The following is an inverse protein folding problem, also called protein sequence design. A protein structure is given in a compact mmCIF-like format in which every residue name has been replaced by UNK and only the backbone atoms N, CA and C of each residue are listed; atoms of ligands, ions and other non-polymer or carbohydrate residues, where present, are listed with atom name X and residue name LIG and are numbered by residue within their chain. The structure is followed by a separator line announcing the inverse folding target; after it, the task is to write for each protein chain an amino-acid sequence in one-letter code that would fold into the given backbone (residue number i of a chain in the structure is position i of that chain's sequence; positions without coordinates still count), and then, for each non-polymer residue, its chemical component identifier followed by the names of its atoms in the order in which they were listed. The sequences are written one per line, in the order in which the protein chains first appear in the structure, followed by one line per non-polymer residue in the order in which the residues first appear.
data_IF_726550876754
#
_entry.id   IF_726550876754
#
_cell.length_a   1.000
_cell.length_b   1.000
_cell.length_c   1.000
_cell.angle_alpha   90.00
_cell.angle_beta   90.00
_cell.angle_gamma   90.00
#
_symmetry.space_group_name_H-M   'P 1'
#
loop_
_entity.id
_entity.type
_entity.pdbx_description
1 polymer ?
#
# COMPACT_ATOMS: atom_id res chain seq x y z
N UNK A 1 -69.35 -25.48 61.62
CA UNK A 1 -69.30 -26.17 60.47
C UNK A 1 -71.08 -26.86 60.98
N UNK A 2 -71.96 -26.65 60.76
CA UNK A 2 -73.01 -27.64 60.42
C UNK A 2 -72.43 -28.82 59.50
N UNK A 3 -72.60 -30.01 60.25
CA UNK A 3 -73.07 -31.24 59.70
C UNK A 3 -73.60 -31.38 58.53
N UNK A 4 -73.50 -31.90 57.48
CA UNK A 4 -73.93 -32.38 56.14
C UNK A 4 -75.33 -33.11 56.47
N UNK A 5 -75.06 -33.82 58.08
CA UNK A 5 -76.02 -35.14 58.42
C UNK A 5 -77.65 -34.26 58.76
N UNK A 6 -77.58 -33.53 59.14
CA UNK A 6 -78.73 -32.73 59.46
C UNK A 6 -79.93 -32.05 58.44
N UNK A 7 -79.28 -31.85 57.25
CA UNK A 7 -80.31 -31.38 56.02
C UNK A 7 -81.42 -32.34 55.57
N UNK A 8 -81.09 -33.82 56.18
CA UNK A 8 -81.90 -34.97 55.34
C UNK A 8 -83.67 -35.16 56.56
N UNK A 9 -83.87 -33.76 57.39
CA UNK A 9 -84.78 -34.29 58.50
C UNK A 9 -85.62 -32.74 58.67
N UNK A 10 -85.50 -31.75 57.70
CA UNK A 10 -86.02 -30.49 58.00
C UNK A 10 -88.07 -30.83 56.89
N UNK A 11 -88.85 -30.09 57.56
CA UNK A 11 -90.30 -30.39 57.03
C UNK A 11 -90.30 -29.68 55.18
N UNK A 12 -90.99 -30.50 54.91
CA UNK A 12 -90.99 -30.82 52.95
C UNK A 12 -91.10 -29.26 52.47
N UNK A 13 -91.68 -28.26 52.99
CA UNK A 13 -92.13 -26.96 52.58
C UNK A 13 -90.68 -25.81 52.26
N UNK A 14 -89.76 -26.19 53.42
CA UNK A 14 -88.42 -25.20 54.03
C UNK A 14 -87.47 -25.97 52.76
N UNK A 15 -87.08 -27.24 52.73
CA UNK A 15 -86.10 -27.60 51.44
C UNK A 15 -86.77 -26.82 50.06
N UNK A 16 -88.55 -27.20 49.83
CA UNK A 16 -88.70 -26.47 48.51
C UNK A 16 -88.49 -25.48 48.06
N UNK A 17 -88.37 -24.43 49.05
CA UNK A 17 -88.27 -23.12 49.02
C UNK A 17 -86.60 -22.83 49.12
N UNK A 18 -85.69 -23.87 49.95
CA UNK A 18 -84.03 -23.07 49.57
C UNK A 18 -84.32 -24.11 47.84
N UNK A 19 -84.22 -24.83 47.57
CA UNK A 19 -84.19 -25.63 46.37
C UNK A 19 -84.61 -24.27 44.98
N UNK A 20 -85.88 -23.73 45.47
CA UNK A 20 -86.76 -23.05 44.39
C UNK A 20 -85.28 -21.68 44.06
N UNK A 21 -84.86 -21.48 45.50
CA UNK A 21 -83.88 -20.05 45.86
C UNK A 21 -82.66 -20.60 44.46
N UNK A 22 -82.11 -22.01 45.43
CA UNK A 22 -81.15 -22.20 44.78
C UNK A 22 -81.06 -22.53 43.45
N UNK A 23 -82.28 -23.06 42.37
CA UNK A 23 -82.24 -22.96 40.99
C UNK A 23 -82.52 -21.53 40.17
N UNK A 24 -83.21 -20.55 41.46
CA UNK A 24 -83.50 -19.19 40.75
C UNK A 24 -81.76 -18.70 40.51
N UNK A 25 -81.18 -18.62 41.71
CA UNK A 25 -79.89 -18.05 41.37
C UNK A 25 -78.97 -18.66 40.37
N UNK A 26 -79.23 -19.72 40.11
CA UNK A 26 -78.31 -20.75 39.00
C UNK A 26 -78.77 -20.47 37.91
N UNK A 27 -79.92 -19.99 37.59
CA UNK A 27 -80.58 -19.56 36.40
C UNK A 27 -80.59 -17.92 36.25
N UNK A 28 -80.56 -17.08 37.36
CA UNK A 28 -79.78 -15.94 37.53
C UNK A 28 -78.53 -15.87 37.18
N UNK A 29 -77.61 -16.61 37.69
CA UNK A 29 -75.99 -16.65 37.22
C UNK A 29 -75.72 -16.99 35.76
N UNK A 30 -76.59 -18.10 35.10
CA UNK A 30 -76.52 -18.42 33.41
C UNK A 30 -76.88 -17.76 32.78
N UNK A 31 -77.87 -16.87 32.98
CA UNK A 31 -78.64 -15.34 32.24
C UNK A 31 -77.02 -14.25 32.24
N UNK A 32 -76.44 -14.19 33.80
CA UNK A 32 -75.09 -13.35 33.44
C UNK A 32 -74.55 -13.39 33.01
N UNK A 33 -73.93 -14.99 32.61
CA UNK A 33 -72.92 -15.24 32.10
C UNK A 33 -73.48 -15.44 30.48
N UNK A 34 -74.16 -15.62 30.25
CA UNK A 34 -74.79 -15.91 28.78
C UNK A 34 -74.35 -13.79 28.51
N UNK A 35 -75.27 -13.21 28.90
CA UNK A 35 -75.32 -11.50 28.83
C UNK A 35 -73.25 -11.23 28.60
N UNK A 36 -72.55 -11.49 29.64
CA UNK A 36 -70.98 -11.53 29.56
C UNK A 36 -70.47 -12.46 28.21
N UNK A 37 -70.89 -12.95 27.89
CA UNK A 37 -70.41 -13.70 26.61
C UNK A 37 -71.09 -13.23 25.23
N UNK A 38 -72.20 -12.22 25.18
CA UNK A 38 -72.82 -11.57 24.28
C UNK A 38 -71.79 -10.05 24.03
N UNK A 39 -71.88 -9.26 25.68
CA UNK A 39 -70.77 -8.47 25.39
C UNK A 39 -69.39 -8.69 24.70
N UNK A 40 -68.82 -9.42 25.05
CA UNK A 40 -67.47 -9.65 24.74
C UNK A 40 -67.22 -10.27 23.24
N UNK A 41 -68.38 -11.05 22.60
CA UNK A 41 -68.60 -10.93 21.49
C UNK A 41 -68.67 -9.28 20.59
N UNK A 42 -69.14 -8.79 20.85
CA UNK A 42 -69.53 -7.58 20.35
C UNK A 42 -68.78 -6.64 20.47
N UNK A 43 -67.56 -6.71 21.82
CA UNK A 43 -66.34 -6.10 21.77
C UNK A 43 -65.45 -6.57 21.10
N UNK A 44 -65.07 -8.23 20.85
CA UNK A 44 -64.02 -8.39 19.92
C UNK A 44 -64.65 -7.72 18.44
N UNK A 45 -65.94 -8.01 17.70
CA UNK A 45 -66.16 -7.37 16.41
C UNK A 45 -66.04 -6.26 16.82
N UNK A 46 -66.22 -4.98 17.49
CA UNK A 46 -65.69 -4.00 17.55
C UNK A 46 -64.13 -3.47 17.46
N UNK A 47 -63.13 -4.24 17.97
CA UNK A 47 -61.96 -4.62 17.71
C UNK A 47 -61.12 -5.14 17.14
N UNK A 48 -62.21 -6.08 15.93
CA UNK A 48 -61.82 -6.36 14.73
C UNK A 48 -62.11 -5.05 13.61
N UNK A 49 -63.29 -4.84 13.77
CA UNK A 49 -63.84 -3.61 12.81
C UNK A 49 -62.40 -2.17 13.05
N UNK A 50 -62.20 -2.02 13.72
CA UNK A 50 -61.40 -0.77 14.42
C UNK A 50 -59.82 -1.16 14.00
N UNK A 51 -59.26 -2.37 13.77
CA UNK A 51 -58.18 -2.80 13.23
C UNK A 51 -57.96 -3.15 11.72
N UNK A 52 -59.26 -3.14 11.13
CA UNK A 52 -59.56 -3.28 9.58
C UNK A 52 -59.62 -1.90 9.22
N UNK A 53 -60.38 -1.35 9.59
CA UNK A 53 -60.39 0.39 9.48
C UNK A 53 -58.59 0.83 9.26
N UNK A 54 -58.18 0.93 10.44
CA UNK A 54 -56.91 0.89 10.82
C UNK A 54 -55.42 0.73 9.03
N UNK A 55 -56.06 -0.39 9.40
CA UNK A 55 -54.86 -1.76 7.78
C UNK A 55 -55.66 -0.64 6.15
N UNK A 56 -56.80 -0.61 6.56
CA UNK A 56 -57.33 -0.07 5.73
C UNK A 56 -56.79 1.32 4.91
N UNK A 57 -56.94 2.19 6.38
CA UNK A 57 -56.10 3.70 6.09
C UNK A 57 -54.61 3.52 5.79
N UNK A 58 -53.97 2.47 6.66
CA UNK A 58 -52.66 2.54 6.02
C UNK A 58 -52.45 1.85 4.76
N UNK A 59 -53.34 1.41 3.87
CA UNK A 59 -52.66 1.23 2.91
C UNK A 59 -53.66 1.93 1.96
N UNK A 60 -54.37 2.86 2.03
CA UNK A 60 -54.90 3.73 1.32
C UNK A 60 -53.89 5.00 1.26
N UNK A 61 -53.28 5.18 2.48
CA UNK A 61 -52.35 6.05 2.47
C UNK A 61 -50.82 5.92 2.06
N UNK A 62 -50.45 4.57 1.55
CA UNK A 62 -49.18 4.07 1.13
C UNK A 62 -49.66 4.00 -0.57
N UNK A 63 -51.10 3.47 -0.76
CA UNK A 63 -51.42 3.61 -2.53
C UNK A 63 -51.44 5.01 -2.98
N UNK A 64 -51.95 6.08 -1.80
CA UNK A 64 -51.86 7.35 -2.21
C UNK A 64 -50.35 7.91 -2.74
N UNK A 65 -49.35 7.44 -2.05
CA UNK A 65 -48.42 7.91 -2.03
C UNK A 65 -47.88 7.14 -3.45
N UNK A 66 -48.51 6.02 -4.05
CA UNK A 66 -47.80 5.08 -4.99
C UNK A 66 -47.48 5.77 -6.28
N UNK A 67 -48.34 6.98 -6.54
CA UNK A 67 -48.36 7.57 -8.31
C UNK A 67 -47.14 8.46 -7.58
N UNK A 68 -47.06 9.13 -6.79
CA UNK A 68 -45.38 10.27 -6.62
C UNK A 68 -44.26 9.01 -6.51
N UNK A 69 -44.03 7.94 -5.80
CA UNK A 69 -42.96 6.93 -6.16
C UNK A 69 -42.99 6.71 -7.70
N UNK A 70 -44.01 6.21 -8.42
CA UNK A 70 -43.43 5.57 -9.44
C UNK A 70 -43.36 6.92 -10.63
N UNK A 71 -44.10 8.35 -10.33
CA UNK A 71 -43.23 9.67 -11.25
C UNK A 71 -41.72 10.06 -10.91
N UNK A 72 -41.17 9.23 -9.53
CA UNK A 72 -39.73 9.86 -9.05
C UNK A 72 -39.21 8.90 -9.69
N UNK A 73 -39.59 7.01 -9.92
CA UNK A 73 -38.92 6.37 -10.33
C UNK A 73 -38.47 6.61 -11.63
N UNK A 74 -39.75 6.88 -12.38
CA UNK A 74 -39.45 7.59 -14.15
C UNK A 74 -38.71 8.35 -14.22
N UNK A 75 -38.65 9.59 -13.50
CA UNK A 75 -38.14 10.60 -13.32
C UNK A 75 -36.32 10.22 -13.15
N UNK A 76 -36.32 9.38 -12.15
CA UNK A 76 -34.90 8.79 -11.59
C UNK A 76 -34.23 7.94 -13.50
N UNK A 77 -35.28 7.02 -14.08
CA UNK A 77 -34.82 6.20 -14.92
C UNK A 77 -34.57 7.07 -16.18
N UNK A 78 -34.98 8.49 -16.55
CA UNK A 78 -35.11 9.01 -17.67
C UNK A 78 -33.73 9.83 -17.29
N UNK A 79 -33.28 10.07 -16.39
CA UNK A 79 -31.87 11.14 -15.98
C UNK A 79 -30.79 9.78 -16.07
N UNK A 80 -30.89 9.13 -15.68
CA UNK A 80 -29.99 7.85 -15.69
C UNK A 80 -30.00 7.98 -17.45
N UNK A 81 -30.88 7.17 -18.43
CA UNK A 81 -30.41 7.51 -19.49
C UNK A 81 -29.96 7.87 -20.20
N UNK A 82 -30.16 9.64 -19.89
CA UNK A 82 -29.44 10.63 -20.23
C UNK A 82 -28.20 10.51 -19.83
N UNK A 83 -27.78 10.17 -18.47
CA UNK A 83 -26.62 10.27 -18.36
C UNK A 83 -25.93 8.91 -18.98
N UNK A 84 -26.24 7.96 -19.05
CA UNK A 84 -25.52 6.93 -19.74
C UNK A 84 -25.52 6.94 -21.59
N UNK A 85 -25.86 8.14 -21.90
CA UNK A 85 -26.16 8.70 -22.75
C UNK A 85 -24.37 9.53 -23.19
N UNK A 86 -24.76 10.00 -22.50
CA UNK A 86 -23.46 11.19 -21.64
C UNK A 86 -22.04 11.03 -21.27
N UNK A 87 -21.70 9.14 -21.16
CA UNK A 87 -20.89 8.19 -20.87
C UNK A 87 -20.39 7.49 -22.10
N UNK A 88 -19.31 7.92 -22.58
CA UNK A 88 -18.51 7.08 -23.46
C UNK A 88 -18.87 5.81 -23.67
N UNK A 89 -19.56 5.33 -24.53
CA UNK A 89 -20.17 3.86 -24.83
C UNK A 89 -18.96 2.83 -25.03
N UNK A 90 -18.31 1.66 -24.52
CA UNK A 90 -18.24 0.67 -25.00
C UNK A 90 -16.85 0.37 -25.83
N UNK A 91 -17.33 1.37 -27.11
CA UNK A 91 -16.08 1.35 -28.15
C UNK A 91 -14.72 2.01 -27.83
N UNK A 92 -14.19 2.55 -26.99
CA UNK A 92 -12.97 3.15 -26.56
C UNK A 92 -12.02 2.42 -26.31
N UNK A 93 -12.55 0.95 -26.05
CA UNK A 93 -11.25 -0.34 -25.58
C UNK A 93 -10.12 -0.30 -25.86
N UNK A 94 -10.55 -0.58 -27.41
CA UNK A 94 -9.01 -0.46 -28.08
C UNK A 94 -8.13 0.95 -28.20
N UNK A 95 -8.78 2.24 -28.11
CA UNK A 95 -8.17 3.36 -28.27
C UNK A 95 -7.90 3.51 -26.43
N UNK A 96 -7.73 3.04 -25.37
CA UNK A 96 -7.64 3.35 -24.26
C UNK A 96 -5.95 2.45 -24.06
N UNK A 97 -5.67 1.04 -24.70
CA UNK A 97 -4.84 0.35 -25.11
C UNK A 97 -3.57 1.44 -25.73
N UNK A 98 -4.02 1.47 -27.30
CA UNK A 98 -2.99 3.19 -27.52
C UNK A 98 -2.91 3.87 -26.87
N UNK A 99 -3.40 4.85 -25.96
CA UNK A 99 -3.34 5.85 -25.07
C UNK A 99 -2.23 5.13 -23.82
N UNK A 100 -3.13 4.21 -23.34
CA UNK A 100 -1.63 3.75 -22.33
C UNK A 100 -0.14 3.46 -22.96
N UNK A 101 -0.27 3.00 -24.33
CA UNK A 101 1.08 2.47 -24.62
C UNK A 101 1.78 3.46 -25.47
N UNK A 102 0.93 4.45 -25.86
CA UNK A 102 1.41 6.30 -26.14
C UNK A 102 2.15 6.74 -25.40
N UNK A 103 1.43 6.84 -23.89
CA UNK A 103 1.68 7.71 -23.07
C UNK A 103 3.16 7.28 -22.01
N UNK A 104 3.11 5.89 -22.15
CA UNK A 104 4.38 5.03 -21.69
C UNK A 104 5.28 5.54 -22.46
N UNK A 105 5.32 5.39 -23.95
CA UNK A 105 6.30 5.86 -25.29
C UNK A 105 6.74 7.21 -24.82
N UNK A 106 5.74 8.03 -24.96
CA UNK A 106 5.98 9.37 -25.10
C UNK A 106 7.02 9.93 -23.58
N UNK A 107 7.09 9.21 -22.48
CA UNK A 107 7.84 9.12 -21.47
C UNK A 107 9.23 8.40 -21.02
N UNK A 108 9.84 7.57 -22.89
CA UNK A 108 10.46 6.82 -23.06
C UNK A 108 10.64 5.20 -22.40
N UNK A 109 9.69 4.90 -22.22
CA UNK A 109 9.18 3.73 -21.03
C UNK A 109 9.29 2.88 -22.59
N UNK A 110 9.88 1.28 -22.18
CA UNK A 110 9.71 0.58 -22.58
C UNK A 110 8.75 -1.24 -22.53
N UNK A 111 7.92 -0.96 -23.21
CA UNK A 111 6.77 -2.33 -22.70
C UNK A 111 7.42 -3.71 -23.19
N UNK A 112 7.79 -4.04 -21.80
CA UNK A 112 8.10 -5.85 -22.31
C UNK A 112 6.85 -6.73 -21.92
N UNK A 113 5.74 -6.02 -21.21
CA UNK A 113 4.67 -7.38 -21.37
C UNK A 113 3.53 -6.19 -21.33
N UNK A 114 1.99 -6.24 -22.43
CA UNK A 114 1.47 -5.51 -22.51
C UNK A 114 0.31 -6.67 -22.44
N UNK A 115 -0.57 -7.48 -21.68
CA UNK A 115 -1.51 -8.39 -21.59
C UNK A 115 -2.67 -8.17 -21.23
N UNK A 116 -4.19 -7.86 -21.68
CA UNK A 116 -4.83 -7.64 -21.63
C UNK A 116 -5.72 -9.42 -21.04
N UNK A 117 -6.68 -9.49 -19.62
CA UNK A 117 -7.08 -10.05 -18.93
C UNK A 117 -8.71 -10.30 -19.37
N UNK A 118 -9.37 -11.04 -19.54
CA UNK A 118 -10.69 -11.24 -19.36
C UNK A 118 -11.58 -10.53 -18.76
N UNK A 119 -12.28 -10.06 -19.13
CA UNK A 119 -13.36 -9.18 -17.78
C UNK A 119 -13.77 -9.83 -16.76
N UNK A 120 -13.63 -8.93 -15.91
CA UNK A 120 -14.17 -9.67 -14.54
C UNK A 120 -15.51 -8.81 -14.38
N UNK A 121 -16.27 -9.31 -14.17
CA UNK A 121 -17.57 -9.01 -14.26
C UNK A 121 -18.31 -8.50 -12.16
N UNK A 122 -18.41 -7.34 -12.05
CA UNK A 122 -18.70 -6.61 -10.58
C UNK A 122 -20.28 -6.80 -10.91
N UNK A 123 -20.30 -6.10 -9.60
CA UNK A 123 -22.01 -5.97 -9.14
C UNK A 123 -22.70 -4.76 -10.52
N UNK A 124 -22.20 -4.02 -10.37
CA UNK A 124 -22.49 -2.85 -11.51
C UNK A 124 -21.47 -2.37 -12.75
N UNK A 125 -20.84 -3.13 -12.27
CA UNK A 125 -19.66 -2.49 -13.18
C UNK A 125 -18.98 -3.97 -13.72
N UNK A 126 -18.07 -3.71 -15.12
CA UNK A 126 -17.22 -4.91 -15.58
C UNK A 126 -15.87 -3.88 -15.34
N UNK A 127 -14.80 -4.71 -14.52
CA UNK A 127 -13.48 -4.60 -14.46
C UNK A 127 -12.55 -5.09 -15.73
N UNK A 128 -11.93 -4.41 -16.54
CA UNK A 128 -10.70 -5.25 -17.08
C UNK A 128 -9.44 -5.33 -16.81
N UNK A 129 -8.87 -6.07 -16.09
CA UNK A 129 -7.40 -6.15 -15.76
C UNK A 129 -6.54 -6.28 -16.85
N UNK A 130 -5.17 -5.56 -17.13
CA UNK A 130 -4.36 -5.10 -18.07
C UNK A 130 -2.75 -5.25 -16.88
N UNK A 131 -2.21 -6.79 -17.64
CA UNK A 131 -0.85 -6.88 -16.56
C UNK A 131 0.26 -6.38 -17.56
N UNK A 132 0.39 -5.17 -17.41
CA UNK A 132 1.80 -4.40 -17.82
C UNK A 132 3.21 -4.78 -17.04
N UNK A 133 4.23 -4.74 -18.14
CA UNK A 133 5.74 -4.83 -17.26
C UNK A 133 6.25 -4.04 -18.31
N UNK A 134 6.95 -2.62 -17.42
CA UNK A 134 7.75 -1.79 -18.44
C UNK A 134 8.98 -1.29 -18.37
N UNK A 135 9.80 -1.13 -18.34
CA UNK A 135 11.14 -1.00 -18.31
C UNK A 135 11.47 0.75 -19.07
N UNK A 136 12.35 1.09 -17.68
CA UNK A 136 12.52 2.38 -18.01
C UNK A 136 13.25 3.31 -16.57
N UNK A 137 13.51 4.45 -16.51
CA UNK A 137 14.32 5.37 -15.62
C UNK A 137 13.09 5.61 -14.12
N UNK A 138 13.34 6.20 -13.09
CA UNK A 138 12.40 6.20 -11.70
C UNK A 138 11.44 7.13 -12.43
N UNK A 139 12.07 8.45 -12.74
CA UNK A 139 11.20 9.67 -12.92
C UNK A 139 10.53 9.22 -14.47
N UNK A 140 10.88 8.63 -15.61
CA UNK A 140 9.61 8.15 -16.41
C UNK A 140 9.13 7.53 -16.26
N UNK A 141 8.82 6.43 -14.94
CA UNK A 141 7.87 5.79 -14.81
C UNK A 141 6.73 6.87 -13.70
N UNK A 142 7.42 7.36 -13.08
CA UNK A 142 6.47 8.22 -11.91
C UNK A 142 5.81 9.16 -12.77
N UNK A 143 6.71 9.95 -14.32
CA UNK A 143 5.48 10.47 -14.83
C UNK A 143 4.69 9.71 -15.85
N UNK A 144 4.80 8.99 -16.06
CA UNK A 144 4.05 7.58 -16.37
C UNK A 144 2.76 7.70 -15.51
N UNK A 145 2.83 7.24 -14.94
CA UNK A 145 1.85 6.96 -13.28
C UNK A 145 1.13 8.35 -13.39
N UNK A 146 1.78 9.76 -13.72
CA UNK A 146 0.85 10.35 -13.15
C UNK A 146 -0.13 10.94 -14.99
N UNK A 147 0.49 10.56 -16.23
CA UNK A 147 -0.29 10.78 -17.45
C UNK A 147 -1.40 9.59 -17.41
N UNK A 148 -1.07 8.29 -16.63
CA UNK A 148 -2.51 7.53 -16.85
C UNK A 148 -3.33 8.22 -15.80
N UNK A 149 -3.15 9.46 -14.76
CA UNK A 149 -4.93 9.89 -14.22
C UNK A 149 -5.13 11.01 -15.00
N UNK A 150 -4.42 11.54 -16.09
CA UNK A 150 -4.59 12.23 -16.95
C UNK A 150 -5.66 11.71 -18.43
N UNK A 151 -5.55 10.15 -18.60
CA UNK A 151 -6.62 9.66 -19.75
C UNK A 151 -7.96 9.81 -19.01
N UNK A 152 -8.54 10.08 -20.43
CA UNK A 152 -10.41 10.08 -20.20
C UNK A 152 -11.27 9.06 -19.63
N UNK A 153 -10.48 7.82 -18.74
CA UNK A 153 -11.02 6.33 -18.50
C UNK A 153 -10.54 6.26 -17.00
N UNK A 154 -11.38 5.91 -16.30
CA UNK A 154 -10.71 5.48 -15.04
C UNK A 154 -9.87 4.00 -14.96
N UNK A 155 -8.94 4.38 -15.21
CA UNK A 155 -7.67 3.76 -14.89
C UNK A 155 -7.30 3.96 -13.23
N UNK A 156 -7.29 2.06 -13.00
CA UNK A 156 -6.72 1.99 -11.66
C UNK A 156 -5.56 1.30 -11.45
N UNK A 157 -4.54 1.15 -10.68
CA UNK A 157 -3.06 0.72 -10.83
C UNK A 157 -3.04 -0.13 -9.30
N UNK A 158 -2.87 -1.37 -9.76
CA UNK A 158 -2.72 -2.62 -8.77
C UNK A 158 -1.48 -3.33 -8.74
N UNK A 159 -1.09 -3.66 -7.10
CA UNK A 159 -0.31 -4.68 -7.25
C UNK A 159 1.35 -4.37 -8.12
N UNK A 160 1.99 -3.03 -7.52
CA UNK A 160 2.94 -2.09 -8.20
C UNK A 160 3.97 -2.64 -7.41
N UNK A 161 5.21 -3.41 -8.38
CA UNK A 161 6.20 -3.71 -7.73
C UNK A 161 7.63 -3.00 -8.64
N UNK A 162 8.50 -2.80 -8.26
CA UNK A 162 9.55 -2.11 -9.32
C UNK A 162 11.01 -3.25 -9.10
N UNK A 163 11.36 -3.12 -9.32
CA UNK A 163 12.77 -4.00 -9.37
C UNK A 163 13.77 -3.45 -10.08
N UNK A 164 15.43 -3.11 -9.83
CA UNK A 164 15.90 -2.13 -10.78
C UNK A 164 16.80 -3.70 -10.76
N UNK A 165 17.33 -3.13 -11.95
CA UNK A 165 18.42 -3.92 -12.66
C UNK A 165 20.06 -3.59 -12.19
N UNK A 166 21.44 -4.42 -12.38
CA UNK A 166 22.88 -4.30 -12.68
C UNK A 166 22.85 -2.50 -13.06
N UNK A 167 22.40 -1.93 -14.08
CA UNK A 167 22.50 -1.15 -14.84
C UNK A 167 22.13 0.33 -14.71
N UNK A 168 20.90 0.41 -13.40
CA UNK A 168 20.30 1.27 -12.91
C UNK A 168 18.56 1.69 -13.56
N UNK A 169 18.10 0.44 -14.72
CA UNK A 169 17.09 0.57 -15.20
C UNK A 169 16.25 -0.37 -13.65
N UNK A 170 14.78 0.54 -13.97
CA UNK A 170 14.12 -0.22 -13.24
C UNK A 170 12.91 -0.99 -14.26
N UNK A 171 12.61 -1.80 -13.57
CA UNK A 171 11.76 -3.16 -14.00
C UNK A 171 9.99 -2.58 -13.48
N UNK A 172 9.09 -1.98 -13.68
CA UNK A 172 7.66 -1.73 -12.97
C UNK A 172 6.78 -2.77 -13.55
N UNK A 173 6.52 -3.80 -12.60
CA UNK A 173 5.48 -4.47 -12.90
C UNK A 173 3.93 -4.16 -12.10
N UNK A 174 3.11 -4.30 -12.90
CA UNK A 174 1.78 -3.68 -12.49
C UNK A 174 0.41 -4.27 -12.89
N UNK A 175 -0.80 -4.48 -12.38
CA UNK A 175 -2.13 -4.74 -13.09
C UNK A 175 -2.67 -3.49 -12.84
N UNK A 176 -3.04 -2.72 -14.33
CA UNK A 176 -3.91 -1.47 -14.44
C UNK A 176 -5.43 -1.95 -14.75
N UNK A 177 -6.39 -1.65 -13.68
CA UNK A 177 -7.98 -2.05 -14.21
C UNK A 177 -8.53 -1.10 -14.80
N UNK A 178 -8.49 -1.23 -15.69
CA UNK A 178 -10.11 -0.31 -16.34
C UNK A 178 -11.27 -0.69 -16.50
N UNK A 179 -12.30 0.44 -16.07
CA UNK A 179 -13.94 0.19 -15.46
C UNK A 179 -14.79 0.62 -16.93
N UNK A 180 -15.28 -0.27 -17.41
CA UNK A 180 -16.51 -0.41 -18.22
C UNK A 180 -17.71 -0.57 -17.67
N UNK A 181 -19.08 -0.03 -18.22
CA UNK A 181 -20.37 -0.61 -18.00
C UNK A 181 -20.61 -1.83 -18.31
N UNK A 182 -21.78 -3.04 -17.72
CA UNK A 182 -22.20 -3.96 -18.34
C UNK A 182 -22.62 -3.70 -19.89
N UNK A 183 -22.71 -4.80 -20.79
CA UNK A 183 -23.37 -4.60 -21.36
C UNK A 183 -24.86 -5.38 -21.57
N UNK A 184 -26.38 -5.30 -22.24
CA UNK A 184 -27.31 -5.98 -22.15
C UNK A 184 -27.23 -7.38 -21.86
N UNK A 185 -26.70 -8.02 -22.33
CA UNK A 185 -26.08 -9.27 -22.28
C UNK A 185 -25.89 -9.95 -21.15
N UNK A 186 -24.33 -9.13 -20.43
CA UNK A 186 -23.59 -9.27 -19.42
C UNK A 186 -24.52 -9.00 -18.00
N UNK A 187 -25.19 -7.89 -18.42
CA UNK A 187 -26.61 -6.94 -17.54
C UNK A 187 -27.00 -8.45 -16.70
N UNK A 188 -27.59 -9.11 -17.73
CA UNK A 188 -28.88 -10.78 -17.71
C UNK A 188 -28.13 -11.48 -16.94
N UNK A 189 -26.97 -11.90 -17.31
CA UNK A 189 -26.46 -12.99 -16.90
C UNK A 189 -25.97 -12.34 -15.61
N UNK A 190 -25.27 -10.93 -15.27
CA UNK A 190 -25.27 -10.93 -13.62
C UNK A 190 -26.31 -10.86 -12.85
N UNK A 191 -27.71 -10.33 -13.05
CA UNK A 191 -29.05 -10.43 -12.59
C UNK A 191 -29.18 -12.18 -12.28
N UNK A 192 -29.27 -12.66 -13.25
CA UNK A 192 -29.00 -13.79 -13.18
C UNK A 192 -28.53 -15.11 -12.17
N UNK A 193 -26.77 -14.63 -11.75
CA UNK A 193 -25.70 -15.10 -11.21
C UNK A 193 -26.24 -14.50 -9.36
N UNK A 194 -26.85 -13.40 -8.72
CA UNK A 194 -27.06 -12.82 -7.83
C UNK A 194 -27.15 -13.73 -6.78
N UNK A 195 -26.99 -14.29 -5.82
CA UNK A 195 -27.13 -15.32 -4.73
C UNK A 195 -28.22 -14.10 -4.07
N UNK A 196 -28.76 -14.74 -3.60
CA UNK A 196 -30.39 -14.06 -2.58
C UNK A 196 -29.39 -13.60 -1.12
N UNK A 197 -28.76 -12.37 -1.33
CA UNK A 197 -28.11 -11.62 -0.32
C UNK A 197 -29.24 -10.66 0.40
N UNK A 198 -29.90 -11.10 1.67
CA UNK A 198 -30.60 -9.93 1.78
C UNK A 198 -30.22 -8.36 1.64
N UNK A 199 -31.09 -7.51 1.03
CA UNK A 199 -31.28 -6.34 0.71
C UNK A 199 -30.44 -5.58 1.61
N UNK A 200 -29.23 -4.82 1.88
CA UNK A 200 -28.25 -4.47 3.12
C UNK A 200 -28.71 -2.99 2.84
N UNK A 201 -29.35 -2.25 3.89
CA UNK A 201 -30.16 -0.89 3.41
C UNK A 201 -29.19 -0.03 2.66
N UNK A 202 -29.82 0.40 2.23
CA UNK A 202 -28.90 1.59 1.37
C UNK A 202 -28.17 2.77 2.18
N UNK A 203 -26.48 2.27 1.76
CA UNK A 203 -25.81 3.61 3.06
C UNK A 203 -26.09 4.61 1.74
N UNK A 204 -26.09 6.10 2.79
CA UNK A 204 -25.99 7.05 2.24
C UNK A 204 -24.80 7.23 1.10
N UNK A 205 -25.55 7.55 0.04
CA UNK A 205 -24.61 8.15 -0.90
C UNK A 205 -23.60 9.10 -0.38
N UNK A 206 -22.62 8.95 -0.48
CA UNK A 206 -20.59 9.67 -0.31
C UNK A 206 -21.79 10.94 -1.73
N UNK A 207 -21.28 12.34 -1.26
CA UNK A 207 -21.20 12.85 -1.95
C UNK A 207 -20.09 12.86 -3.32
N UNK A 208 -19.78 13.52 -4.58
CA UNK A 208 -18.63 12.65 -5.40
C UNK A 208 -18.08 14.02 -5.40
N UNK A 209 -16.66 13.14 -5.01
CA UNK A 209 -15.93 14.45 -4.75
C UNK A 209 -14.51 14.43 -6.15
N UNK A 210 -14.64 15.40 -7.25
CA UNK A 210 -13.80 15.08 -8.24
C UNK A 210 -12.60 14.62 -8.65
N UNK A 211 -11.95 13.31 -9.01
CA UNK A 211 -10.05 13.30 -8.60
C UNK A 211 -9.96 14.38 -9.67
N UNK A 212 -8.92 15.21 -9.30
CA UNK A 212 -8.24 16.30 -9.85
C UNK A 212 -6.96 15.20 -9.82
N UNK A 213 -6.19 15.42 -11.17
CA UNK A 213 -5.26 14.56 -11.82
C UNK A 213 -4.13 15.68 -11.10
N UNK A 214 -2.76 14.99 -11.01
CA UNK A 214 -1.63 15.87 -10.41
C UNK A 214 -0.12 15.41 -11.65
N UNK A 215 0.41 16.48 -11.79
CA UNK A 215 1.61 16.21 -12.53
C UNK A 215 2.81 15.67 -11.50
N UNK A 216 3.49 15.41 -12.32
CA UNK A 216 4.84 14.76 -11.74
C UNK A 216 6.04 15.45 -11.69
N UNK A 217 5.85 16.01 -10.41
CA UNK A 217 6.63 17.51 -10.11
C UNK A 217 8.09 17.01 -9.04
N UNK A 218 8.57 16.00 -9.43
CA UNK A 218 9.96 15.14 -8.54
C UNK A 218 10.61 15.10 -10.09
N UNK A 219 10.74 15.37 -11.28
CA UNK A 219 11.37 14.85 -12.18
C UNK A 219 12.96 16.16 -12.23
N UNK A 220 12.91 17.13 -11.28
CA UNK A 220 14.20 18.00 -11.22
C UNK A 220 15.07 17.66 -10.29
N UNK A 221 14.10 16.34 -9.89
CA UNK A 221 15.32 15.78 -9.04
C UNK A 221 16.48 14.38 -9.09
N UNK A 222 17.58 13.99 -8.66
CA UNK A 222 18.68 13.36 -8.94
C UNK A 222 17.49 11.70 -9.05
N UNK A 223 17.99 11.28 -10.40
CA UNK A 223 17.34 9.63 -9.94
C UNK A 223 17.43 8.86 -8.86
N UNK A 224 17.04 8.44 -7.73
CA UNK A 224 17.71 7.60 -6.60
C UNK A 224 17.84 6.39 -6.89
N UNK A 225 17.85 5.81 -8.18
CA UNK A 225 18.29 4.06 -8.88
C UNK A 225 19.41 4.46 -10.12
N UNK A 226 19.19 5.96 -10.05
CA UNK A 226 20.70 6.12 -11.68
C UNK A 226 21.77 5.55 -11.33
N UNK A 227 22.63 4.97 -11.93
CA UNK A 227 24.29 4.36 -11.69
C UNK A 227 24.58 5.82 -10.63
N UNK A 228 24.92 5.38 -9.35
CA UNK A 228 25.39 6.13 -8.03
C UNK A 228 26.49 6.94 -9.36
N UNK A 229 26.47 8.24 -9.35
CA UNK A 229 27.23 8.93 -10.07
C UNK A 229 28.19 8.97 -8.51
N UNK A 230 29.14 8.19 -8.88
CA UNK A 230 30.53 8.19 -8.19
C UNK A 230 30.38 9.97 -7.20
N UNK A 231 30.59 9.85 -6.30
CA UNK A 231 30.25 11.44 -6.23
C UNK A 231 31.73 11.84 -5.87
N UNK A 232 32.10 12.74 -7.12
CA UNK A 232 33.86 12.77 -7.44
C UNK A 232 33.82 13.11 -5.75
N UNK A 233 34.47 11.52 -5.30
CA UNK A 233 34.83 11.95 -3.57
C UNK A 233 35.68 12.94 -3.16
N UNK A 234 34.40 13.25 -2.54
CA UNK A 234 34.63 14.49 -2.61
C UNK A 234 35.91 15.51 -2.28
N UNK A 235 36.18 16.01 -3.15
CA UNK A 235 37.80 16.52 -3.78
C UNK A 235 38.69 17.16 -2.55
N UNK A 236 38.12 16.77 -1.28
CA UNK A 236 38.67 17.51 0.12
C UNK A 236 38.90 16.69 1.24
N UNK A 237 38.97 15.03 0.89
CA UNK A 237 39.06 13.43 1.60
C UNK A 237 39.99 13.08 1.37
N UNK A 238 40.45 13.32 0.13
CA UNK A 238 41.94 12.85 -0.57
C UNK A 238 43.00 13.94 -1.08
N UNK A 239 42.45 14.64 -1.07
CA UNK A 239 43.96 16.03 -1.43
C UNK A 239 44.48 16.25 -0.06
N UNK A 240 45.65 16.10 -0.41
CA UNK A 240 46.99 16.29 0.34
C UNK A 240 47.06 17.58 0.90
N UNK A 241 47.01 17.97 2.54
CA UNK A 241 46.94 19.38 3.06
C UNK A 241 47.96 20.35 2.50
N UNK A 242 48.13 21.37 1.98
CA UNK A 242 49.30 22.04 1.41
C UNK A 242 49.56 23.08 2.46
N UNK A 243 49.03 23.23 3.46
CA UNK A 243 49.44 23.91 4.95
C UNK A 243 49.98 23.47 5.54
N UNK A 244 50.31 21.84 5.69
CA UNK A 244 51.07 21.04 6.33
C UNK A 244 52.73 21.51 6.35
N UNK A 245 53.67 21.64 7.25
CA UNK A 245 54.71 21.44 7.65
C UNK A 245 55.35 20.29 6.98
N UNK A 246 56.36 20.00 6.10
CA UNK A 246 56.77 18.85 5.48
C UNK A 246 57.61 17.64 6.43
N UNK A 247 57.56 16.97 6.59
CA UNK A 247 58.69 15.73 7.32
C UNK A 247 59.68 15.37 5.97
N UNK A 248 60.84 15.25 6.86
CA UNK A 248 62.10 15.17 5.99
C UNK A 248 61.78 13.92 4.81
N UNK A 249 61.44 12.87 5.44
CA UNK A 249 61.46 11.64 4.41
C UNK A 249 60.25 11.59 3.46
N UNK A 250 58.85 13.13 3.11
CA UNK A 250 58.50 13.22 1.72
C UNK A 250 59.53 14.16 1.00
N UNK A 251 60.27 14.03 1.00
CA UNK A 251 61.52 14.59 -0.21
C UNK A 251 61.94 12.84 -0.70
N UNK A 252 61.86 12.23 -0.38
CA UNK A 252 62.40 11.08 -1.01
C UNK A 252 61.20 10.06 -1.65
N UNK A 253 62.21 9.54 -2.46
CA UNK A 253 61.29 8.34 -3.18
C UNK A 253 60.57 7.20 -2.13
N UNK A 254 60.17 6.43 -2.61
CA UNK A 254 59.01 5.53 -1.50
C UNK A 254 60.86 4.29 -2.24
N UNK A 255 61.17 4.15 -3.51
CA UNK A 255 61.99 3.07 -4.07
C UNK A 255 63.06 3.61 -3.78
N UNK A 256 63.64 4.83 -2.97
CA UNK A 256 64.61 4.81 -2.59
C UNK A 256 64.94 4.99 -0.56
N UNK A 257 63.91 4.01 -0.17
CA UNK A 257 63.59 4.01 1.35
C UNK A 257 63.50 2.49 1.25
N UNK A 258 64.43 1.53 2.72
CA UNK A 258 64.50 0.51 2.63
C UNK A 258 63.93 0.24 4.62
N UNK A 259 63.21 -0.34 4.67
CA UNK A 259 63.09 -0.92 6.42
C UNK A 259 63.93 -1.51 6.47
N UNK A 260 64.65 -1.26 7.45
CA UNK A 260 66.09 -2.20 7.51
C UNK A 260 65.71 -2.66 8.92
N UNK A 261 64.54 -2.39 10.02
CA UNK A 261 63.63 -2.91 10.96
C UNK A 261 62.71 -2.34 11.97
N UNK A 262 62.32 -2.62 13.11
CA UNK A 262 61.29 -2.00 13.84
C UNK A 262 62.12 -1.94 15.59
N UNK A 263 61.79 -1.11 15.55
CA UNK A 263 62.17 -0.64 17.19
C UNK A 263 61.04 -0.97 18.14
N UNK A 264 60.75 -1.37 19.23
CA UNK A 264 59.69 -1.33 20.36
C UNK A 264 60.19 -0.68 21.72
N UNK A 265 59.63 0.49 21.24
CA UNK A 265 59.77 1.22 22.58
C UNK A 265 58.79 1.82 23.58
N UNK A 266 58.27 1.80 24.69
CA UNK A 266 57.09 2.30 25.84
C UNK A 266 55.97 1.40 25.08
N UNK A 267 55.78 0.39 24.59
CA UNK A 267 54.41 -0.11 23.96
C UNK A 267 54.38 0.38 22.61
N UNK A 268 55.28 1.23 22.16
CA UNK A 268 54.69 1.33 21.11
C UNK A 268 56.06 0.99 19.41
N UNK A 269 55.73 0.47 18.67
CA UNK A 269 56.10 -0.10 17.50
C UNK A 269 56.36 0.78 16.31
N UNK A 270 57.77 1.48 16.56
CA UNK A 270 58.46 1.96 15.38
C UNK A 270 59.16 1.59 14.42
N UNK A 271 59.09 2.16 12.97
CA UNK A 271 59.52 1.44 12.32
C UNK A 271 61.18 2.12 11.77
N UNK A 272 62.18 1.17 11.75
CA UNK A 272 63.27 1.96 11.19
C UNK A 272 63.80 1.80 9.78
N UNK A 273 63.64 3.22 8.98
CA UNK A 273 63.95 2.88 7.45
C UNK A 273 65.19 3.63 6.84
N UNK A 274 65.96 3.37 6.36
CA UNK A 274 67.24 4.17 5.88
C UNK A 274 66.69 4.58 4.37
N UNK A 275 67.38 6.14 4.16
CA UNK A 275 67.09 7.28 3.52
C UNK A 275 68.29 7.51 3.15
N UNK A 276 68.75 7.72 1.76
CA UNK A 276 69.96 8.36 1.29
C UNK A 276 71.01 7.97 2.62
N UNK A 277 70.95 6.86 2.69
CA UNK A 277 71.98 6.19 3.79
C UNK A 277 72.01 7.17 4.97
N UNK A 278 71.06 7.61 5.52
CA UNK A 278 70.75 7.66 6.75
C UNK A 278 69.66 7.24 7.62
N UNK A 279 69.75 6.76 8.44
CA UNK A 279 68.87 6.10 9.29
C UNK A 279 67.79 7.43 9.97
N UNK A 280 66.24 6.63 9.85
CA UNK A 280 64.93 7.32 10.84
C UNK A 280 64.39 6.67 11.06
N UNK A 281 63.85 6.99 12.11
CA UNK A 281 62.47 6.55 13.10
C UNK A 281 61.05 7.35 12.44
N UNK A 282 60.23 5.94 12.21
CA UNK A 282 59.00 6.63 11.79
C UNK A 282 57.76 5.77 13.02
N UNK A 283 56.69 6.61 13.03
CA UNK A 283 55.40 6.18 13.60
C UNK A 283 54.55 5.93 13.06
N UNK A 284 53.51 5.43 13.08
CA UNK A 284 52.14 5.13 12.71
C UNK A 284 51.51 6.37 12.65
N UNK A 285 51.22 6.74 11.17
CA UNK A 285 50.75 8.40 10.96
C UNK A 285 51.32 9.59 10.78
N UNK A 286 52.54 8.92 10.12
CA UNK A 286 53.48 9.60 9.90
C UNK A 286 53.73 9.63 7.94
N UNK A 287 54.00 10.81 7.65
CA UNK A 287 53.93 10.74 5.75
C UNK A 287 55.30 10.24 5.28
N UNK A 288 55.02 10.05 4.16
CA UNK A 288 56.14 9.10 3.21
C UNK A 288 56.19 9.37 1.99
N UNK A 289 57.34 9.70 1.14
CA UNK A 289 56.76 9.74 -0.11
C UNK A 289 56.77 11.25 -0.35
N UNK A 290 56.86 11.04 -1.90
CA UNK A 290 56.51 12.97 -2.49
C UNK A 290 55.11 12.82 -2.86
N UNK A 291 54.18 11.77 -2.73
CA UNK A 291 52.91 11.66 -3.34
C UNK A 291 51.75 11.43 -2.22
N UNK A 292 52.32 11.77 -0.88
CA UNK A 292 51.85 12.02 0.69
C UNK A 292 51.35 10.91 1.12
N UNK A 293 52.14 10.07 1.42
CA UNK A 293 52.17 8.67 1.85
C UNK A 293 52.07 8.65 3.16
N UNK A 294 50.70 8.28 3.89
CA UNK A 294 50.10 8.21 5.30
C UNK A 294 50.44 6.97 5.88
N UNK A 295 51.49 6.48 6.91
CA UNK A 295 51.66 5.42 7.54
C UNK A 295 50.62 5.04 8.56
N UNK A 296 49.61 3.87 7.99
CA UNK A 296 48.42 3.14 8.26
C UNK A 296 48.49 2.01 9.04
N UNK A 297 49.43 1.52 9.02
CA UNK A 297 50.24 0.34 10.01
C UNK A 297 51.98 -0.13 10.00
N UNK A 298 52.08 -0.54 11.14
CA UNK A 298 53.69 -0.91 11.17
C UNK A 298 53.45 -2.13 11.93
N UNK A 299 54.23 -3.10 10.99
CA UNK A 299 54.61 -4.34 11.56
C UNK A 299 56.00 -4.92 11.62
N UNK A 300 56.44 -5.98 12.07
CA UNK A 300 58.08 -6.57 12.21
C UNK A 300 58.30 -6.43 11.05
N UNK A 301 57.49 -7.09 9.55
CA UNK A 301 58.26 -7.48 8.03
C UNK A 301 57.96 -6.35 7.64
N UNK A 302 56.92 -5.22 7.06
CA UNK A 302 55.80 -4.62 6.81
C UNK A 302 55.73 -2.89 7.15
N UNK A 303 55.93 -1.80 6.42
CA UNK A 303 54.84 -1.04 6.58
C UNK A 303 53.84 -0.75 6.04
N UNK A 304 52.62 -0.39 6.26
CA UNK A 304 51.76 -0.34 5.04
C UNK A 304 51.23 1.07 5.21
N UNK A 305 51.23 1.58 3.76
CA UNK A 305 51.03 3.54 3.51
C UNK A 305 49.88 3.14 2.76
N UNK A 306 49.45 4.67 2.75
CA UNK A 306 48.66 5.23 1.61
C UNK A 306 48.84 6.04 1.29
N UNK A 307 49.04 6.50 0.01
CA UNK A 307 49.49 7.36 -1.16
C UNK A 307 48.29 8.25 -1.42
N UNK A 308 48.63 9.16 -2.23
CA UNK A 308 47.69 9.96 -3.19
C UNK A 308 48.47 10.25 -4.11
N UNK A 309 47.93 9.86 -5.26
CA UNK A 309 48.47 9.48 -6.81
C UNK A 309 47.21 10.92 -7.74
N UNK A 310 47.70 11.86 -8.52
CA UNK A 310 46.66 12.31 -9.74
C UNK A 310 46.43 11.11 -10.93
N UNK A 311 45.40 11.33 -11.35
CA UNK A 311 45.30 10.58 -12.60
C UNK A 311 45.31 11.13 -13.47
N UNK A 312 45.42 10.91 -14.97
CA UNK A 312 46.03 11.56 -16.49
C UNK A 312 44.63 12.83 -16.37
N UNK A 313 42.96 12.30 -15.73
CA UNK A 313 42.13 13.40 -15.49
C UNK A 313 42.36 14.76 -14.56
N UNK A 314 43.76 14.73 -13.73
CA UNK A 314 43.85 15.15 -12.44
C UNK A 314 43.19 15.02 -11.25
N UNK A 315 42.08 14.06 -11.34
CA UNK A 315 41.63 13.57 -9.89
C UNK A 315 42.76 12.59 -8.71
N UNK A 316 42.31 13.14 -7.33
CA UNK A 316 43.19 12.26 -6.82
C UNK A 316 42.74 11.13 -6.45
N UNK A 317 43.47 9.74 -6.65
CA UNK A 317 43.09 9.02 -6.65
C UNK A 317 43.81 7.86 -4.93
N UNK A 318 43.58 7.55 -4.25
CA UNK A 318 44.21 6.60 -3.23
C UNK A 318 45.16 5.94 -3.86
N UNK A 319 45.71 5.01 -3.05
CA UNK A 319 46.47 3.84 -3.52
C UNK A 319 47.73 3.57 -2.52
N UNK A 320 47.53 2.27 -1.95
CA UNK A 320 47.91 1.74 -1.15
C UNK A 320 49.34 0.76 -1.81
N UNK A 321 50.31 1.11 -0.86
CA UNK A 321 51.88 0.89 -0.97
C UNK A 321 52.14 -0.20 0.53
N UNK A 322 53.04 -0.84 0.17
CA UNK A 322 54.08 -1.39 1.22
C UNK A 322 55.73 -1.66 1.26
N UNK A 323 56.20 -1.25 2.25
CA UNK A 323 57.95 -1.10 2.31
C UNK A 323 57.85 -2.68 3.03
N UNK A 324 58.71 -3.62 2.35
CA UNK A 324 59.07 -4.60 3.17
C UNK A 324 60.32 -4.49 3.98
N UNK A 325 60.78 -4.83 4.60
CA UNK A 325 62.05 -5.43 5.74
C UNK A 325 62.78 -5.74 4.60
N UNK A 326 64.15 -5.24 4.40
CA UNK A 326 65.41 -5.53 3.88
C UNK A 326 66.16 -5.96 4.59
N UNK A 327 66.00 -6.99 4.36
CA UNK A 327 67.46 -8.06 5.27
C UNK A 327 68.70 -7.66 5.34
N UNK A 328 69.41 -7.32 5.67
CA UNK A 328 70.67 -6.63 5.54
C UNK A 328 71.51 -7.65 5.60
N UNK A 329 71.64 -9.06 4.39
CA UNK A 329 72.54 -9.98 4.34
C UNK A 329 72.88 -10.47 2.73
N UNK A 330 71.69 -10.29 1.91
CA UNK A 330 72.20 -10.91 0.77
C UNK A 330 72.70 -10.33 -0.36
N UNK A 331 73.49 -8.93 -0.23
CA UNK A 331 74.09 -8.00 -1.20
C UNK A 331 75.64 -8.23 -1.24
N UNK A 332 76.12 -9.01 -0.52
CA UNK A 332 77.34 -8.85 -0.22
C UNK A 332 78.54 -10.43 -0.91
N UNK A 333 78.19 -11.10 -1.35
CA UNK A 333 78.86 -12.64 -1.57
C UNK A 333 78.67 -12.49 -3.18
N UNK A 334 78.04 -11.67 -3.98
CA UNK A 334 78.36 -12.89 -5.59
C UNK A 334 79.45 -11.57 -6.23
N UNK A 335 80.65 -11.11 -5.69
CA UNK A 335 81.55 -10.17 -5.99
C UNK A 335 83.12 -10.53 -5.32
N UNK A 336 82.70 -12.20 -5.24
CA UNK A 336 84.72 -12.93 -4.99
C UNK A 336 84.24 -14.41 -5.73
N UNK A 337 84.22 -14.48 -6.41
CA UNK A 337 84.41 -15.63 -7.30
C UNK A 337 84.27 -16.55 -9.01
#
# INVERSE_FOLDING_TARGET
MPSLKQMALWPSSVRLGCAALLAGLSLALAWLTQLDALVARWQAAQAHTATLRAAHGQAQAKAGQLPQLRARQSEVAATLATLEQQLPLQQEMPSLLSDINQAGLARGLQFELFKPAPPVPQAHYVAMPIAIRVRGGYHALGAFMADLAYLPRIVTVHGLAVQANKEGALTLDAVLHAYRLPDAQERQAMDQRKPARAATPPRPARPFVPFVPRDYSASDLPDPFGAARELPATAGAAAPDPRRVREPLESVALSGMAMVGSLRQHGRLDALLQANGRLYRIATGQYLGPDYGLVTAISEQAIQLREVARDAGGAWRERRASLALQVAGAAAREADK
#
